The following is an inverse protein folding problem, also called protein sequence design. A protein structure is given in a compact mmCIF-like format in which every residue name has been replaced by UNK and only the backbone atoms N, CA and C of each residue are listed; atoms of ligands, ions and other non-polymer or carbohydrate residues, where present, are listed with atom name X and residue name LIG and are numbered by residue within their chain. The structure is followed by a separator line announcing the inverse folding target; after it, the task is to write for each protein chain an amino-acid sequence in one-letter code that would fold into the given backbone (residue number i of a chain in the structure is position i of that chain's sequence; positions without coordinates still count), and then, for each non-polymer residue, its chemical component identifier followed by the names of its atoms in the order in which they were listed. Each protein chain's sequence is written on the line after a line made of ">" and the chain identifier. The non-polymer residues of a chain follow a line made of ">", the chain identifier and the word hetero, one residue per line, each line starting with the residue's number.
data_IF_209085518702
#
_entry.id   IF_209085518702
#
_cell.length_a   1.000
_cell.length_b   1.000
_cell.length_c   1.000
_cell.angle_alpha   90.00
_cell.angle_beta   90.00
_cell.angle_gamma   90.00
#
_symmetry.space_group_name_H-M   'P 1'
#
loop_
_entity.id
_entity.type
_entity.pdbx_description
1 polymer ?
#
# COMPACT_ATOMS: atom_id res chain seq x y z
N UNK A 1 20.46 22.33 75.07
CA UNK A 1 19.90 21.14 74.53
C UNK A 1 20.50 20.68 73.44
N UNK A 2 21.03 19.42 73.13
CA UNK A 2 22.32 18.91 71.86
C UNK A 2 21.60 17.52 71.43
N UNK A 3 21.09 17.65 70.06
CA UNK A 3 20.35 16.59 69.31
C UNK A 3 20.68 15.07 69.50
N UNK A 4 20.15 14.00 70.04
CA UNK A 4 20.30 12.82 69.32
C UNK A 4 19.61 12.43 68.08
N UNK A 5 20.48 11.97 66.89
CA UNK A 5 19.65 10.92 66.59
C UNK A 5 21.07 10.12 65.91
N UNK A 6 20.96 8.63 66.01
CA UNK A 6 21.61 8.21 65.02
C UNK A 6 20.61 6.92 64.35
N UNK A 7 20.65 6.57 62.93
CA UNK A 7 20.28 5.26 62.29
C UNK A 7 19.87 5.80 60.40
N UNK A 8 20.30 4.74 59.82
CA UNK A 8 20.58 3.09 59.94
C UNK A 8 21.46 3.18 58.53
N UNK A 9 22.22 2.05 58.36
CA UNK A 9 22.93 1.62 56.90
C UNK A 9 21.08 0.82 56.09
N UNK A 10 21.36 1.04 55.12
CA UNK A 10 20.00 0.58 53.97
C UNK A 10 21.37 0.02 52.69
N UNK A 11 21.28 -1.42 52.92
CA UNK A 11 21.91 -2.24 51.94
C UNK A 11 20.93 -2.40 50.53
N UNK A 12 21.50 -1.44 49.64
CA UNK A 12 21.04 -2.05 48.50
C UNK A 12 21.43 -3.63 47.74
N UNK A 13 20.47 -4.78 47.27
CA UNK A 13 20.87 -5.39 46.48
C UNK A 13 20.37 -4.66 45.40
N UNK A 14 21.61 -5.16 44.42
CA UNK A 14 21.46 -4.86 42.73
C UNK A 14 21.09 -6.02 42.23
N UNK A 15 19.86 -6.05 41.63
CA UNK A 15 19.21 -6.95 40.85
C UNK A 15 20.15 -6.45 39.39
N UNK A 16 20.71 -7.52 38.87
CA UNK A 16 21.33 -7.31 37.65
C UNK A 16 20.33 -7.89 36.36
N UNK A 17 19.82 -7.61 35.40
CA UNK A 17 19.13 -8.56 34.64
C UNK A 17 20.02 -8.89 33.41
N UNK A 18 19.52 -10.19 33.60
CA UNK A 18 20.43 -11.12 32.74
C UNK A 18 19.61 -10.65 31.14
N UNK A 19 20.14 -9.86 30.37
CA UNK A 19 20.12 -9.95 28.69
C UNK A 19 20.36 -11.26 27.72
N UNK A 20 19.82 -11.37 27.87
CA UNK A 20 19.91 -12.67 26.88
C UNK A 20 20.12 -12.24 25.61
N UNK A 21 19.99 -13.09 24.47
CA UNK A 21 20.81 -12.13 22.70
C UNK A 21 19.28 -11.81 22.24
N UNK A 22 18.87 -10.46 22.26
CA UNK A 22 17.67 -10.21 21.42
C UNK A 22 17.99 -10.28 20.15
N UNK A 23 16.99 -11.43 19.30
CA UNK A 23 16.67 -11.49 18.14
C UNK A 23 16.29 -10.08 17.40
N UNK A 24 17.78 -9.65 16.86
CA UNK A 24 17.54 -7.96 15.65
C UNK A 24 16.50 -8.29 15.24
N UNK A 25 15.81 -7.07 15.23
CA UNK A 25 14.44 -6.79 14.91
C UNK A 25 15.02 -6.71 12.78
N UNK A 26 13.76 -7.48 11.93
CA UNK A 26 14.12 -7.79 11.13
C UNK A 26 14.54 -5.82 9.81
N UNK A 27 15.61 -5.89 9.44
CA UNK A 27 15.85 -4.18 8.80
C UNK A 27 14.70 -3.80 8.07
N UNK A 28 14.41 -2.86 8.01
CA UNK A 28 12.90 -2.09 7.20
C UNK A 28 14.07 -2.38 6.14
N UNK A 29 12.85 -2.83 4.96
CA UNK A 29 12.97 -3.01 3.97
C UNK A 29 13.28 -1.59 2.71
N UNK A 30 15.05 -1.17 1.97
CA UNK A 30 15.26 -0.47 1.50
C UNK A 30 13.57 0.44 0.52
N UNK A 31 13.28 -1.36 0.01
CA UNK A 31 12.77 -0.93 -1.07
C UNK A 31 11.14 0.06 -1.05
N UNK A 32 10.89 0.36 0.50
CA UNK A 32 9.85 1.47 0.55
C UNK A 32 10.55 3.08 0.11
N UNK A 33 11.54 2.82 0.08
CA UNK A 33 12.19 4.40 -0.57
C UNK A 33 12.48 4.57 -2.27
N UNK A 34 12.22 3.42 -2.59
CA UNK A 34 12.11 2.88 -4.42
C UNK A 34 11.75 4.09 -4.87
N UNK A 35 12.21 5.10 -5.64
CA UNK A 35 11.47 6.15 -6.72
C UNK A 35 9.54 5.84 -6.97
N UNK A 36 9.33 4.85 -7.48
CA UNK A 36 8.03 4.61 -7.32
C UNK A 36 7.15 5.06 -6.23
N UNK A 37 7.98 4.32 -5.18
CA UNK A 37 7.12 4.44 -3.92
C UNK A 37 7.15 5.96 -3.17
N UNK A 38 7.87 6.80 -3.93
CA UNK A 38 8.51 8.05 -3.03
C UNK A 38 7.60 9.31 -2.57
N UNK A 39 6.80 9.21 -4.18
CA UNK A 39 5.37 9.81 -3.66
C UNK A 39 4.27 9.89 -2.35
N UNK A 40 4.33 8.24 -2.65
CA UNK A 40 2.71 7.68 -1.36
C UNK A 40 3.62 7.42 -0.35
N UNK A 41 5.49 7.47 -0.36
CA UNK A 41 5.53 7.36 1.22
C UNK A 41 5.42 8.69 2.00
N UNK A 42 5.56 10.04 0.71
CA UNK A 42 5.77 11.30 1.70
C UNK A 42 3.96 11.66 1.91
N UNK A 43 2.86 10.86 1.32
CA UNK A 43 1.90 10.76 2.35
C UNK A 43 1.52 9.72 3.17
N UNK A 44 2.41 9.46 3.29
CA UNK A 44 2.19 8.19 4.95
C UNK A 44 1.80 6.75 4.39
N UNK A 45 1.59 6.60 2.85
CA UNK A 45 0.63 5.69 2.70
C UNK A 45 1.84 4.68 2.27
N UNK A 46 2.99 4.45 2.30
CA UNK A 46 3.91 3.41 2.43
C UNK A 46 4.91 2.64 3.53
N UNK A 47 4.94 1.95 3.99
CA UNK A 47 5.22 0.82 5.42
C UNK A 47 6.26 -0.27 4.64
N UNK A 48 7.53 -0.01 5.52
CA UNK A 48 8.32 -1.39 5.06
C UNK A 48 7.95 -2.40 6.19
N UNK A 49 7.85 -3.63 5.62
CA UNK A 49 7.41 -4.86 6.83
C UNK A 49 8.77 -5.47 6.56
N UNK A 50 8.71 -6.93 7.83
CA UNK A 50 10.13 -7.60 7.52
C UNK A 50 9.75 -8.63 6.03
N UNK A 51 11.01 -8.81 6.38
CA UNK A 51 10.97 -9.88 5.31
C UNK A 51 10.96 -9.29 3.85
N UNK A 52 11.72 -7.99 3.57
CA UNK A 52 11.89 -7.51 2.54
C UNK A 52 10.48 -7.54 1.93
N UNK A 53 9.64 -7.09 2.30
CA UNK A 53 8.28 -6.51 2.23
C UNK A 53 7.91 -5.23 2.15
N UNK A 54 7.12 -4.68 1.11
CA UNK A 54 6.68 -3.04 1.54
C UNK A 54 4.89 -2.99 1.62
N UNK A 55 4.14 -2.39 2.26
CA UNK A 55 2.99 -2.28 1.98
C UNK A 55 2.06 -1.09 1.63
N UNK A 56 1.74 -0.78 0.72
CA UNK A 56 1.09 0.46 0.50
C UNK A 56 -0.72 0.15 0.20
N UNK A 57 -0.79 1.54 1.45
CA UNK A 57 -2.19 1.76 1.89
C UNK A 57 -3.00 2.82 1.35
N UNK A 58 -3.99 2.57 0.20
CA UNK A 58 -4.26 3.81 -0.68
C UNK A 58 -6.03 3.96 -0.69
N UNK A 59 -6.82 4.89 -1.07
CA UNK A 59 -8.02 4.84 -0.47
C UNK A 59 -8.22 5.37 -2.51
N UNK A 60 -8.27 4.44 -3.29
CA UNK A 60 -9.02 4.75 -4.67
C UNK A 60 -10.08 4.82 -4.98
N UNK A 61 -10.86 5.98 -5.37
CA UNK A 61 -11.92 6.62 -5.78
C UNK A 61 -12.57 5.73 -6.84
N UNK A 62 -13.56 5.65 -6.85
CA UNK A 62 -14.81 5.65 -7.96
C UNK A 62 -14.98 6.40 -8.66
N UNK A 63 -15.32 7.95 -8.29
CA UNK A 63 -15.65 9.00 -9.19
C UNK A 63 -15.80 9.37 -10.84
N UNK A 64 -14.95 8.20 -10.94
CA UNK A 64 -14.22 8.61 -12.48
C UNK A 64 -15.08 7.84 -13.72
N UNK A 65 -16.14 7.20 -13.07
CA UNK A 65 -17.13 6.61 -13.98
C UNK A 65 -18.35 6.91 -13.80
N UNK A 66 -18.82 8.02 -13.77
CA UNK A 66 -20.40 8.09 -12.97
C UNK A 66 -21.45 7.16 -13.54
N UNK A 67 -21.84 5.75 -13.04
CA UNK A 67 -22.95 5.03 -12.97
C UNK A 67 -23.51 5.38 -12.35
N UNK A 68 -24.09 6.61 -11.49
CA UNK A 68 -24.61 6.87 -10.58
C UNK A 68 -24.60 6.55 -9.39
N UNK A 69 -23.29 6.44 -9.27
CA UNK A 69 -22.69 6.23 -7.76
C UNK A 69 -22.38 7.29 -6.58
N UNK A 70 -23.20 7.41 -5.61
CA UNK A 70 -22.68 9.14 -4.57
C UNK A 70 -21.20 9.03 -4.80
N UNK A 71 -21.14 10.16 -4.69
CA UNK A 71 -19.48 10.80 -4.07
C UNK A 71 -18.93 10.66 -3.01
N UNK A 72 -19.71 9.18 -1.68
CA UNK A 72 -19.07 9.28 -0.73
C UNK A 72 -18.27 7.27 -0.79
N UNK A 73 -18.16 7.00 -2.29
CA UNK A 73 -18.19 5.76 -2.04
C UNK A 73 -16.18 5.59 -2.58
N UNK A 74 -15.66 5.04 -1.84
CA UNK A 74 -14.34 4.31 -2.41
C UNK A 74 -13.82 3.15 -1.81
N UNK A 75 -12.73 2.85 -2.57
CA UNK A 75 -11.74 1.48 -2.40
C UNK A 75 -10.75 1.82 -1.66
N UNK A 76 -10.77 1.00 -0.34
CA UNK A 76 -9.44 1.12 0.18
C UNK A 76 -8.33 -0.49 -0.29
N UNK A 77 -7.70 0.75 -1.16
CA UNK A 77 -6.65 -0.67 -1.59
C UNK A 77 -5.40 -0.97 -0.91
N UNK A 78 -5.06 -1.98 0.16
CA UNK A 78 -3.94 -2.28 0.79
C UNK A 78 -2.88 -3.36 -0.50
N UNK A 79 -1.44 -3.06 -0.56
CA UNK A 79 -1.03 -4.38 -1.54
C UNK A 79 0.29 -4.26 -0.72
N UNK A 80 0.26 -5.63 -0.40
CA UNK A 80 1.41 -5.58 -0.04
C UNK A 80 2.68 -6.68 -1.33
N UNK A 81 3.46 -5.77 -1.19
CA UNK A 81 5.03 -6.10 -2.30
C UNK A 81 5.61 -7.09 -1.74
N UNK A 82 6.00 -8.00 -2.35
CA UNK A 82 7.10 -9.71 -1.99
C UNK A 82 8.23 -8.97 -3.17
N UNK A 83 9.22 -9.00 -2.74
CA UNK A 83 10.68 -8.28 -3.38
C UNK A 83 11.24 -9.81 -3.88
N UNK A 84 11.58 -10.33 -4.75
CA UNK A 84 12.85 -11.79 -4.70
C UNK A 84 14.23 -11.19 -4.69
N UNK A 85 14.21 -12.34 -3.51
CA UNK A 85 15.46 -12.54 -2.68
C UNK A 85 16.47 -12.15 -3.56
N UNK A 86 17.47 -11.22 -3.35
CA UNK A 86 18.96 -11.45 -4.29
C UNK A 86 19.01 -10.60 -5.27
N UNK A 87 17.72 -10.03 -5.56
CA UNK A 87 17.38 -9.11 -7.08
C UNK A 87 16.94 -8.04 -6.87
N UNK A 88 17.53 -6.98 -5.26
CA UNK A 88 16.95 -5.59 -5.47
C UNK A 88 15.53 -5.48 -4.93
N UNK A 89 15.03 -4.85 -5.70
CA UNK A 89 13.55 -4.44 -5.62
C UNK A 89 12.77 -4.58 -6.36
N UNK A 90 13.18 -6.22 -7.13
CA UNK A 90 12.56 -6.50 -7.96
C UNK A 90 10.96 -7.09 -7.61
N UNK A 91 9.88 -6.75 -7.84
CA UNK A 91 8.62 -7.53 -7.67
C UNK A 91 8.93 -8.65 -7.76
N UNK A 92 8.33 -10.05 -6.73
CA UNK A 92 7.99 -11.26 -7.37
C UNK A 92 6.04 -11.45 -7.31
N UNK A 93 5.83 -10.73 -6.23
CA UNK A 93 3.93 -11.47 -5.92
C UNK A 93 3.32 -9.96 -5.47
N UNK A 94 2.16 -9.63 -5.16
CA UNK A 94 1.79 -8.49 -4.46
C UNK A 94 0.72 -9.09 -4.14
N UNK A 95 0.03 -8.97 -2.60
CA UNK A 95 -0.93 -9.25 -2.30
C UNK A 95 -1.85 -8.12 -1.93
N UNK A 96 -2.74 -8.35 -2.62
CA UNK A 96 -3.96 -7.11 -2.49
C UNK A 96 -5.27 -7.71 -1.42
N UNK A 97 -5.55 -6.56 -0.90
CA UNK A 97 -6.41 -6.55 -0.21
C UNK A 97 -7.33 -5.31 -0.78
N UNK A 98 -8.71 -5.30 -1.20
CA UNK A 98 -9.63 -4.51 -1.13
C UNK A 98 -10.56 -4.63 -0.15
N UNK A 99 -11.23 -3.40 0.53
CA UNK A 99 -12.19 -3.13 1.12
C UNK A 99 -12.84 -1.77 0.92
N UNK A 100 -14.41 -2.19 0.71
CA UNK A 100 -15.25 -1.20 -0.03
C UNK A 100 -15.59 -0.25 1.14
N UNK A 101 -15.61 1.21 1.05
CA UNK A 101 -16.07 2.05 2.29
C UNK A 101 -17.31 3.27 1.78
N UNK A 102 -17.47 3.75 2.38
CA UNK A 102 -18.53 5.30 1.52
C UNK A 102 -19.85 5.29 2.98
N UNK A 103 -20.95 5.17 2.19
CA UNK A 103 -22.13 5.54 2.19
C UNK A 103 -22.80 4.21 2.32
N UNK A 104 -22.01 2.87 2.44
CA UNK A 104 -22.22 1.27 2.76
C UNK A 104 -22.83 1.59 3.99
N UNK A 105 -24.26 0.73 4.15
CA UNK A 105 -24.76 0.50 5.44
C UNK A 105 -23.79 -0.06 6.18
N UNK A 106 -23.75 -0.45 7.40
CA UNK A 106 -22.90 -1.73 8.33
C UNK A 106 -23.15 -2.89 7.66
N UNK A 107 -24.42 -3.18 7.73
CA UNK A 107 -25.03 -4.36 6.99
C UNK A 107 -24.67 -5.18 5.87
N UNK A 108 -24.09 -3.86 4.63
CA UNK A 108 -24.31 -4.74 4.00
C UNK A 108 -22.88 -4.15 3.24
N UNK A 109 -21.86 -4.44 4.10
CA UNK A 109 -20.33 -3.84 3.37
C UNK A 109 -19.84 -5.87 2.92
N UNK A 110 -19.42 -5.80 2.22
CA UNK A 110 -18.85 -7.01 1.58
C UNK A 110 -17.28 -7.34 2.68
N UNK A 111 -17.03 -8.43 2.96
CA UNK A 111 -16.12 -8.78 3.22
C UNK A 111 -14.65 -8.20 2.60
N UNK A 112 -13.51 -8.26 3.16
CA UNK A 112 -12.52 -7.87 1.93
C UNK A 112 -11.76 -8.69 1.30
N UNK A 113 -12.10 -8.42 -0.09
CA UNK A 113 -11.62 -9.27 -1.21
C UNK A 113 -9.99 -9.27 -0.60
N UNK A 114 -9.20 -10.57 -1.18
CA UNK A 114 -7.74 -10.37 -1.40
C UNK A 114 -7.07 -11.53 -2.40
N UNK A 115 -6.28 -10.96 -3.29
CA UNK A 115 -6.11 -11.57 -4.53
C UNK A 115 -4.51 -11.21 -4.58
N UNK A 116 -3.66 -12.01 -5.14
CA UNK A 116 -2.16 -12.21 -5.36
C UNK A 116 -2.76 -11.40 -7.05
N UNK A 117 -1.31 -10.91 -7.27
CA UNK A 117 -0.67 -10.13 -8.54
C UNK A 117 0.44 -9.92 -8.71
N UNK A 118 0.58 -10.65 -10.09
CA UNK A 118 1.97 -10.72 -10.45
C UNK A 118 2.51 -9.80 -11.84
N UNK A 119 3.62 -9.58 -11.76
CA UNK A 119 4.20 -8.54 -12.52
C UNK A 119 3.66 -8.65 -13.85
N UNK A 120 3.33 -8.21 -15.15
CA UNK A 120 3.99 -7.90 -16.49
C UNK A 120 4.19 -7.05 -16.63
N UNK A 121 5.83 -7.48 -17.23
CA UNK A 121 6.70 -6.71 -18.04
C UNK A 121 7.73 -6.24 -16.74
N UNK A 122 8.73 -5.06 -16.68
CA UNK A 122 9.34 -4.99 -15.73
C UNK A 122 8.98 -4.32 -14.48
N UNK A 123 9.60 -4.88 -13.70
CA UNK A 123 9.31 -5.24 -11.78
C UNK A 123 10.08 -4.76 -10.84
N UNK A 124 11.05 -4.20 -11.45
CA UNK A 124 12.05 -2.97 -10.49
C UNK A 124 11.83 -2.02 -9.79
N UNK A 125 10.93 -1.98 -9.29
CA UNK A 125 10.38 -0.41 -8.03
C UNK A 125 11.88 0.29 -8.07
N UNK A 126 12.96 0.10 -7.69
CA UNK A 126 14.13 0.57 -7.63
C UNK A 126 14.44 1.41 -9.24
N UNK A 127 14.19 0.97 -10.59
CA UNK A 127 14.72 1.69 -11.43
C UNK A 127 13.92 3.00 -11.50
N UNK A 128 15.01 4.35 -11.68
CA UNK A 128 14.40 5.62 -11.66
C UNK A 128 13.66 5.74 -12.99
N UNK A 129 14.06 4.47 -13.85
CA UNK A 129 13.33 4.88 -15.54
C UNK A 129 11.72 3.81 -15.82
N UNK A 130 11.56 3.36 -14.35
CA UNK A 130 10.08 2.79 -14.59
C UNK A 130 9.06 3.44 -14.07
N UNK A 131 8.29 4.15 -15.35
CA UNK A 131 7.37 4.94 -15.30
C UNK A 131 5.78 4.43 -14.72
N UNK A 132 6.33 2.84 -14.63
CA UNK A 132 4.72 2.24 -14.48
C UNK A 132 4.74 0.95 -14.48
N UNK A 133 4.46 0.22 -12.89
CA UNK A 133 4.22 -0.66 -12.37
C UNK A 133 2.86 -1.54 -12.68
N UNK A 134 2.72 -2.48 -13.98
CA UNK A 134 1.57 -3.38 -13.90
C UNK A 134 1.66 -4.39 -13.30
N UNK A 135 0.46 -5.32 -12.58
CA UNK A 135 0.35 -6.03 -12.24
C UNK A 135 -0.95 -6.91 -12.29
N UNK A 136 -0.99 -8.10 -12.82
CA UNK A 136 -2.28 -9.11 -12.60
C UNK A 136 -2.36 -10.33 -12.41
N UNK A 137 -3.91 -10.39 -11.97
CA UNK A 137 -4.04 -11.49 -11.35
C UNK A 137 -3.67 -12.60 -11.97
N UNK A 138 -3.42 -14.24 -11.71
CA UNK A 138 -3.42 -15.14 -12.86
C UNK A 138 -4.37 -15.36 -14.29
N UNK A 139 -4.98 -14.93 -13.90
CA UNK A 139 -6.60 -14.93 -14.78
C UNK A 139 -6.52 -13.88 -15.85
N UNK A 140 -5.81 -13.25 -14.90
CA UNK A 140 -6.01 -11.73 -16.07
C UNK A 140 -7.14 -10.85 -15.74
N UNK A 141 -8.01 -11.10 -14.56
CA UNK A 141 -9.41 -10.58 -14.99
C UNK A 141 -9.33 -9.47 -13.93
N UNK A 142 -8.23 -9.27 -13.40
CA UNK A 142 -8.22 -7.78 -12.67
C UNK A 142 -6.40 -7.49 -13.00
N UNK A 143 -6.25 -5.93 -12.25
CA UNK A 143 -5.19 -5.53 -12.51
C UNK A 143 -5.09 -4.21 -11.59
N UNK A 144 -3.89 -3.93 -11.11
CA UNK A 144 -3.13 -2.82 -10.36
C UNK A 144 -2.04 -2.06 -10.65
N UNK A 145 -2.62 -1.24 -11.56
CA UNK A 145 -1.15 -0.52 -12.06
C UNK A 145 -1.09 0.72 -11.38
N UNK A 146 0.57 0.52 -11.03
CA UNK A 146 1.03 1.55 -9.84
C UNK A 146 2.09 2.44 -10.68
N UNK A 147 1.50 3.89 -10.77
CA UNK A 147 2.36 5.22 -11.42
C UNK A 147 2.93 5.56 -10.17
N UNK A 148 3.84 6.64 -10.29
CA UNK A 148 4.84 7.54 -9.50
C UNK A 148 4.23 8.29 -9.36
N UNK A 149 2.73 8.78 -9.38
CA UNK A 149 1.25 10.28 -9.09
C UNK A 149 0.07 8.96 -9.22
N UNK A 150 -0.18 7.75 -9.38
CA UNK A 150 -1.28 7.04 -8.95
C UNK A 150 -1.47 6.26 -9.02
N UNK A 151 -2.38 5.59 -8.38
CA UNK A 151 -2.68 3.98 -8.72
C UNK A 151 -3.97 3.61 -9.22
N UNK A 152 -4.13 3.07 -10.01
CA UNK A 152 -5.31 2.34 -10.66
C UNK A 152 -5.62 0.71 -10.22
N UNK A 153 -6.61 0.42 -9.91
CA UNK A 153 -7.24 -0.81 -9.30
C UNK A 153 -8.76 -1.24 -10.23
N UNK A 154 -8.27 -2.46 -11.09
CA UNK A 154 -9.41 -2.62 -12.11
C UNK A 154 -9.56 -3.89 -12.12
N UNK A 155 -11.46 -4.03 -12.17
CA UNK A 155 -11.81 -5.12 -12.06
C UNK A 155 -13.12 -5.41 -13.34
N UNK A 156 -13.13 -7.05 -13.21
CA UNK A 156 -13.77 -7.44 -14.44
C UNK A 156 -12.92 -7.06 -15.97
N UNK A 157 -11.74 -6.89 -16.43
CA UNK A 157 -11.43 -6.42 -17.36
C UNK A 157 -10.84 -7.89 -17.90
N UNK A 158 -10.31 -7.79 -19.56
CA UNK A 158 -10.50 -8.52 -20.00
C UNK A 158 -8.67 -8.96 -20.35
N UNK A 159 -8.31 -10.43 -20.38
CA UNK A 159 -7.02 -10.89 -20.04
C UNK A 159 -5.96 -9.75 -20.58
N UNK A 160 -6.15 -9.62 -21.87
CA UNK A 160 -4.90 -8.41 -22.89
C UNK A 160 -6.03 -7.37 -23.04
N UNK A 161 -7.06 -6.64 -22.05
CA UNK A 161 -7.53 -5.50 -22.55
C UNK A 161 -6.56 -4.17 -22.33
N UNK A 162 -6.53 -3.00 -22.80
CA UNK A 162 -5.81 -2.31 -22.75
C UNK A 162 -6.27 -1.79 -21.35
N UNK A 163 -5.15 -1.26 -20.42
CA UNK A 163 -5.42 -0.51 -19.31
C UNK A 163 -5.39 0.88 -19.01
N UNK A 164 -6.23 1.83 -19.01
CA UNK A 164 -6.23 3.04 -19.35
C UNK A 164 -5.72 3.34 -18.17
N UNK A 165 -4.74 4.23 -17.74
CA UNK A 165 -4.58 4.83 -17.03
C UNK A 165 -4.51 6.61 -16.76
N UNK A 166 -5.45 6.75 -18.01
CA UNK A 166 -5.35 8.57 -18.58
C UNK A 166 -6.79 9.04 -17.80
N UNK A 167 -7.32 9.56 -17.54
CA UNK A 167 -9.07 10.20 -17.44
C UNK A 167 -9.09 10.36 -19.37
N UNK A 168 -10.62 10.30 -19.96
CA UNK A 168 -10.15 10.93 -20.88
C UNK A 168 -10.65 12.05 -20.59
N UNK A 169 -10.04 13.24 -21.77
CA UNK A 169 -10.33 14.24 -21.98
C UNK A 169 -11.61 14.89 -22.19
N UNK A 170 -12.62 14.12 -23.02
CA UNK A 170 -13.65 14.98 -23.98
C UNK A 170 -14.84 13.65 -23.91
N UNK A 171 -15.93 14.52 -23.12
CA UNK A 171 -17.22 13.35 -22.84
C UNK A 171 -18.30 12.39 -23.80
N UNK A 172 -17.48 12.68 -24.86
CA UNK A 172 -18.19 12.16 -26.27
C UNK A 172 -18.08 10.97 -26.74
N UNK A 173 -18.15 9.78 -26.65
CA UNK A 173 -18.42 8.48 -27.43
C UNK A 173 -17.70 7.57 -27.06
N UNK A 174 -17.27 7.14 -26.07
CA UNK A 174 -16.60 5.89 -25.77
C UNK A 174 -17.68 5.22 -24.92
N UNK A 175 -17.85 3.11 -25.91
CA UNK A 175 -18.36 2.56 -24.88
C UNK A 175 -18.36 2.15 -23.22
N UNK A 176 -18.80 1.87 -22.99
CA UNK A 176 -19.23 1.61 -21.75
C UNK A 176 -17.48 1.27 -20.79
N UNK A 177 -17.01 2.00 -19.78
CA UNK A 177 -16.22 1.86 -18.86
C UNK A 177 -15.47 0.32 -18.34
N UNK A 178 -14.13 0.88 -18.70
CA UNK A 178 -13.26 0.16 -18.05
C UNK A 178 -12.06 0.94 -17.29
N UNK A 179 -12.51 2.13 -17.03
CA UNK A 179 -11.64 2.51 -15.53
C UNK A 179 -12.02 2.66 -14.40
N UNK A 180 -10.25 1.80 -14.37
CA UNK A 180 -9.94 2.07 -12.73
C UNK A 180 -10.38 2.82 -11.76
N UNK A 181 -10.56 2.42 -10.38
CA UNK A 181 -11.02 3.09 -9.57
C UNK A 181 -9.31 4.00 -9.21
N UNK A 182 -9.16 4.97 -8.97
CA UNK A 182 -7.82 5.67 -8.83
C UNK A 182 -7.43 6.68 -7.91
N UNK A 183 -6.43 6.87 -6.98
CA UNK A 183 -6.24 7.43 -5.64
C UNK A 183 -6.67 9.01 -6.49
N UNK A 184 -7.52 9.91 -5.60
CA UNK A 184 -7.85 11.20 -5.79
C UNK A 184 -6.97 12.25 -5.79
N UNK A 185 -6.36 13.11 -6.33
CA UNK A 185 -5.43 13.93 -6.48
C UNK A 185 -5.19 14.56 -4.85
N UNK A 186 -6.05 14.83 -4.11
CA UNK A 186 -6.19 15.44 -3.17
C UNK A 186 -5.27 14.92 -1.94
N UNK A 187 -4.99 13.71 -1.84
CA UNK A 187 -4.42 12.68 -1.29
C UNK A 187 -2.42 12.50 -1.50
N UNK A 188 -2.30 13.44 -2.14
CA UNK A 188 -1.02 13.76 -2.57
C UNK A 188 -0.42 15.21 -1.98
N UNK A 189 -1.64 15.99 -1.86
CA UNK A 189 -1.68 17.61 -1.62
C UNK A 189 -0.95 17.41 -0.35
N UNK A 190 0.03 18.15 0.43
CA UNK A 190 0.92 18.46 1.46
C UNK A 190 0.25 19.54 1.69
N UNK A 191 -0.51 19.47 2.91
CA UNK A 191 -1.06 20.99 3.36
C UNK A 191 0.36 22.00 3.32
#
# INVERSE_FOLDING_TARGET
>A
MSLKHVSPLLALLLSVPVSGPQAAAPAPSSCAQAPLFQRYARSGMVESLPGNKVRLTAVADVHSADCGTPDCYFTKVRAVFHFAEGKGCHVREVEVSTEEGGCIPEGDRAPPKREAFFPKGTSDVADPALAQLTLRTRKADRALVLLPENLFYFEDVKADAPLHTTLPTDAEGEAACCWGASIAESHFRAE
#
